data_IF_305174229516
#
_entry.id   IF_305174229516
#
_cell.length_a   1.000
_cell.length_b   1.000
_cell.length_c   1.000
_cell.angle_alpha   90.00
_cell.angle_beta   90.00
_cell.angle_gamma   90.00
#
_symmetry.space_group_name_H-M   'P 1'
#
loop_
_entity.id
_entity.type
_entity.pdbx_description
1 polymer ?
#
# COMPACT_ATOMS: atom_id res chain seq x y z
N UNK A 1 23.64 53.91 -6.27
CA UNK A 1 23.48 52.73 -6.81
C UNK A 1 22.84 51.94 -5.08
N UNK A 2 22.08 51.80 -4.97
CA UNK A 2 21.67 50.96 -4.00
C UNK A 2 20.39 49.73 -4.63
N UNK A 3 21.38 48.46 -4.14
CA UNK A 3 20.52 47.23 -4.63
C UNK A 3 19.49 46.93 -4.03
N UNK A 4 18.54 46.50 -4.95
CA UNK A 4 16.98 46.14 -3.84
C UNK A 4 17.05 44.93 -3.73
N UNK A 5 16.85 44.79 -2.61
CA UNK A 5 16.71 43.37 -1.88
C UNK A 5 15.67 42.60 -2.59
N UNK A 6 15.64 42.04 -3.42
CA UNK A 6 14.41 40.78 -3.55
C UNK A 6 14.02 40.29 -2.69
N UNK A 7 12.99 40.61 -1.85
CA UNK A 7 12.21 39.84 -1.13
C UNK A 7 11.43 39.13 -1.49
N UNK A 8 11.66 37.39 -1.66
CA UNK A 8 11.08 36.26 -1.90
C UNK A 8 9.84 36.00 -1.25
N UNK A 9 8.70 36.64 -1.23
CA UNK A 9 7.14 36.75 -0.87
C UNK A 9 7.06 35.53 -1.29
N UNK A 10 7.21 34.67 -0.53
CA UNK A 10 6.54 33.27 -0.20
C UNK A 10 5.08 33.42 -0.09
N UNK A 11 4.19 33.42 -1.21
CA UNK A 11 2.85 32.92 -1.24
C UNK A 11 2.46 31.80 -1.02
N UNK A 12 2.18 31.96 1.12
CA UNK A 12 1.59 31.61 1.35
C UNK A 12 0.14 31.08 1.14
N UNK A 13 -0.14 30.14 -0.25
CA UNK A 13 -2.00 29.87 -0.37
C UNK A 13 -2.78 29.53 0.60
N UNK A 14 -3.48 30.53 1.71
CA UNK A 14 -3.78 29.68 2.43
C UNK A 14 -4.69 28.18 2.98
N UNK A 15 -5.29 27.55 2.13
CA UNK A 15 -5.14 26.31 2.22
C UNK A 15 -4.63 25.14 1.74
N UNK A 16 -3.89 24.90 2.74
CA UNK A 16 -3.33 23.32 2.16
C UNK A 16 -4.34 22.69 2.76
N UNK A 17 -5.70 22.46 1.77
CA UNK A 17 -6.48 21.34 1.91
C UNK A 17 -6.00 19.42 2.31
N UNK A 18 -4.81 19.48 1.65
CA UNK A 18 -4.54 18.04 1.98
C UNK A 18 -2.61 18.19 1.81
N UNK A 19 -2.07 17.51 2.67
CA UNK A 19 -0.63 17.46 3.00
C UNK A 19 0.07 17.09 1.53
N UNK A 20 -0.22 16.68 0.93
CA UNK A 20 0.76 16.01 -0.65
C UNK A 20 -0.38 16.78 -1.74
N UNK A 21 -0.42 17.54 -2.09
CA UNK A 21 -1.47 18.29 -3.37
C UNK A 21 -0.78 17.68 -5.01
N UNK A 22 0.37 17.03 -4.46
CA UNK A 22 0.76 16.58 -6.03
C UNK A 22 1.32 15.27 -5.95
N UNK A 23 0.32 14.29 -5.42
CA UNK A 23 0.49 12.56 -5.19
C UNK A 23 1.39 11.94 -6.43
N UNK A 24 2.25 11.26 -6.62
CA UNK A 24 3.26 10.29 -7.29
C UNK A 24 3.04 8.90 -6.69
N UNK A 25 2.91 8.03 -7.51
CA UNK A 25 3.29 6.39 -7.34
C UNK A 25 4.92 6.58 -7.37
N UNK A 26 5.59 6.20 -6.60
CA UNK A 26 6.91 5.91 -6.34
C UNK A 26 6.90 3.80 -6.21
N UNK A 27 7.19 3.32 -6.90
CA UNK A 27 7.33 1.99 -6.65
C UNK A 27 8.72 1.68 -5.58
N UNK A 28 8.73 1.02 -4.44
CA UNK A 28 9.48 0.52 -3.35
C UNK A 28 11.16 -0.17 -4.86
N UNK A 29 12.45 0.56 -3.80
CA UNK A 29 13.18 0.44 -4.52
C UNK A 29 13.53 -1.17 -5.12
N UNK A 30 13.79 -1.46 -5.69
CA UNK A 30 14.50 -2.44 -6.70
C UNK A 30 13.07 -3.07 -7.10
N UNK A 31 12.34 -3.28 -6.76
CA UNK A 31 11.02 -4.11 -6.94
C UNK A 31 10.56 -3.53 -8.68
N UNK A 32 10.47 -4.58 -9.48
CA UNK A 32 10.09 -4.40 -11.05
C UNK A 32 8.70 -4.84 -11.05
N UNK A 33 7.96 -4.61 -12.38
CA UNK A 33 6.39 -5.00 -12.48
C UNK A 33 7.00 -5.64 -14.45
N UNK A 34 5.44 -6.50 -14.33
CA UNK A 34 5.26 -7.14 -16.12
C UNK A 34 5.87 -6.13 -17.06
N UNK A 35 6.25 -6.50 -17.76
CA UNK A 35 5.84 -5.55 -19.31
C UNK A 35 4.74 -4.93 -19.48
N UNK A 36 3.63 -5.85 -19.46
CA UNK A 36 2.38 -5.36 -19.51
C UNK A 36 1.52 -4.27 -19.09
N UNK A 37 1.94 -4.77 -17.58
CA UNK A 37 2.01 -3.52 -16.64
C UNK A 37 2.72 -2.19 -17.02
N UNK A 38 3.69 -2.34 -17.19
CA UNK A 38 4.45 -1.20 -17.89
C UNK A 38 3.69 -0.52 -19.26
N UNK A 39 3.59 -1.07 -19.85
CA UNK A 39 2.48 -1.02 -20.99
C UNK A 39 1.16 0.22 -20.35
N UNK A 40 0.40 -0.72 -19.38
CA UNK A 40 -0.75 0.00 -19.10
C UNK A 40 -0.41 1.43 -17.98
N UNK A 41 0.69 1.40 -17.68
CA UNK A 41 1.09 2.71 -16.46
C UNK A 41 1.61 3.82 -17.71
N UNK A 42 2.27 3.84 -18.57
CA UNK A 42 2.71 4.52 -19.90
C UNK A 42 0.97 4.74 -20.31
N UNK A 43 0.44 3.91 -21.15
CA UNK A 43 -1.14 4.24 -21.14
C UNK A 43 -2.17 4.91 -20.21
N UNK A 44 -1.64 5.06 -18.90
CA UNK A 44 -2.54 5.55 -17.40
C UNK A 44 -2.09 7.07 -17.35
N UNK A 45 -1.00 7.46 -18.21
CA UNK A 45 -0.41 8.90 -17.93
C UNK A 45 -1.53 10.41 -17.99
N UNK A 46 -1.75 10.77 -17.53
CA UNK A 46 -2.44 12.08 -17.34
C UNK A 46 -3.97 11.60 -17.30
N UNK A 47 -4.87 10.08 -16.93
CA UNK A 47 -6.02 9.86 -17.43
C UNK A 47 -6.94 10.58 -17.47
N UNK A 48 -6.72 11.37 -15.96
CA UNK A 48 -7.97 12.32 -15.62
C UNK A 48 -8.08 13.07 -16.07
N UNK A 49 -7.40 13.68 -17.12
CA UNK A 49 -7.24 14.81 -17.93
C UNK A 49 -7.97 14.47 -19.53
N UNK A 50 -7.50 13.02 -19.69
CA UNK A 50 -8.45 12.64 -21.50
C UNK A 50 -9.64 13.09 -21.48
N UNK A 51 -10.42 12.95 -22.56
CA UNK A 51 -12.04 13.06 -23.05
C UNK A 51 -12.52 11.77 -22.22
N UNK A 52 -11.93 10.29 -22.70
CA UNK A 52 -12.39 9.33 -21.96
C UNK A 52 -12.66 9.60 -20.58
N UNK A 53 -11.74 9.81 -19.70
CA UNK A 53 -12.87 10.07 -17.95
C UNK A 53 -13.56 10.94 -18.81
N UNK A 54 -13.92 12.19 -19.25
CA UNK A 54 -14.72 12.81 -19.03
C UNK A 54 -16.14 12.17 -19.29
N UNK A 55 -16.07 11.51 -20.61
CA UNK A 55 -16.89 11.20 -20.59
C UNK A 55 -17.45 9.62 -19.75
N UNK A 56 -17.01 9.22 -19.09
CA UNK A 56 -17.55 8.00 -17.82
C UNK A 56 -17.44 8.53 -17.13
N UNK A 57 -17.50 10.32 -16.54
CA UNK A 57 -17.90 10.98 -15.89
C UNK A 57 -19.26 11.46 -15.96
N UNK A 58 -19.54 11.86 -17.21
CA UNK A 58 -20.71 12.50 -17.81
C UNK A 58 -22.04 11.57 -18.24
N UNK A 59 -21.10 10.03 -18.62
CA UNK A 59 -22.20 8.66 -17.84
C UNK A 59 -22.99 8.74 -16.95
N UNK A 60 -21.76 8.92 -15.68
CA UNK A 60 -22.25 8.46 -14.49
C UNK A 60 -23.27 9.54 -13.82
N UNK A 61 -23.06 10.83 -14.65
CA UNK A 61 -23.89 12.20 -14.01
C UNK A 61 -25.49 11.49 -15.41
N UNK A 62 -25.52 11.40 -16.08
CA UNK A 62 -26.54 11.01 -16.74
C UNK A 62 -27.38 9.81 -16.62
N UNK A 63 -26.68 8.64 -15.30
CA UNK A 63 -27.27 8.18 -14.62
C UNK A 63 -27.89 8.55 -13.03
N UNK A 64 -27.73 10.60 -13.11
CA UNK A 64 -27.94 10.68 -11.83
C UNK A 64 -26.90 10.05 -10.60
N UNK A 65 -25.98 9.09 -10.84
CA UNK A 65 -25.12 8.53 -10.04
C UNK A 65 -24.17 9.71 -9.22
N UNK A 66 -23.68 10.94 -10.25
CA UNK A 66 -23.32 12.07 -10.15
C UNK A 66 -23.76 13.27 -10.65
N UNK A 67 -22.94 14.45 -10.00
CA UNK A 67 -23.55 15.91 -10.46
C UNK A 67 -22.30 16.81 -11.25
N UNK A 68 -21.15 16.19 -10.61
CA UNK A 68 -20.13 17.11 -10.75
C UNK A 68 -18.99 16.32 -11.11
N UNK A 69 -18.08 17.06 -12.35
CA UNK A 69 -16.55 16.73 -12.42
C UNK A 69 -16.11 16.46 -10.88
N UNK A 70 -14.99 15.58 -10.75
CA UNK A 70 -13.90 15.24 -9.17
C UNK A 70 -12.80 16.48 -9.29
N UNK A 71 -12.91 17.23 -8.21
CA UNK A 71 -12.31 18.60 -7.92
C UNK A 71 -10.54 18.11 -8.29
N UNK A 72 -10.22 18.62 -8.52
CA UNK A 72 -8.58 18.70 -9.19
C UNK A 72 -7.57 18.06 -8.39
N UNK A 73 -7.93 17.92 -7.06
CA UNK A 73 -7.23 17.09 -5.88
C UNK A 73 -7.86 15.59 -5.95
N UNK A 74 -8.44 15.24 -6.24
CA UNK A 74 -9.52 14.04 -6.11
C UNK A 74 -8.65 13.35 -7.86
N UNK A 75 -8.87 13.84 -8.73
CA UNK A 75 -8.37 13.83 -10.02
C UNK A 75 -6.73 13.15 -9.95
N UNK A 76 -6.18 14.29 -9.61
CA UNK A 76 -4.57 13.65 -8.93
C UNK A 76 -4.23 13.00 -8.67
N UNK A 77 -4.88 12.11 -7.16
CA UNK A 77 -5.15 11.32 -6.28
C UNK A 77 -5.41 10.08 -7.32
N UNK A 78 -6.29 9.78 -8.05
CA UNK A 78 -6.80 8.96 -9.28
C UNK A 78 -5.48 8.87 -9.89
N UNK A 79 -4.82 9.61 -11.02
CA UNK A 79 -4.00 9.30 -11.54
C UNK A 79 -2.84 9.07 -10.85
N UNK A 80 -2.15 9.48 -9.71
CA UNK A 80 -1.09 8.41 -8.70
C UNK A 80 -1.74 7.49 -8.54
N UNK A 81 -3.21 6.67 -8.15
CA UNK A 81 -3.18 5.52 -7.57
C UNK A 81 -3.40 4.41 -9.07
N UNK A 82 -3.86 5.02 -10.06
CA UNK A 82 -4.24 4.46 -11.89
C UNK A 82 -2.80 3.83 -11.84
N UNK A 83 -1.45 4.70 -11.75
CA UNK A 83 0.23 4.29 -11.71
C UNK A 83 0.65 3.11 -10.93
N UNK A 84 -0.19 2.97 -9.37
CA UNK A 84 0.30 2.21 -8.84
C UNK A 84 -0.48 1.31 -8.51
N UNK A 85 -1.88 0.88 -9.28
CA UNK A 85 -2.66 0.15 -9.37
C UNK A 85 -2.41 -0.75 -10.91
N UNK A 86 -2.20 -0.29 -11.56
CA UNK A 86 -1.09 -0.71 -13.24
C UNK A 86 0.03 -1.30 -12.87
N UNK A 87 0.95 -1.04 -11.86
CA UNK A 87 2.23 -1.58 -11.51
C UNK A 87 2.00 -2.65 -10.71
N UNK A 88 0.94 -2.82 -10.41
CA UNK A 88 0.61 -4.17 -9.03
C UNK A 88 -0.06 -5.15 -9.74
N UNK A 89 -0.61 -4.91 -10.85
CA UNK A 89 -1.85 -5.48 -11.58
C UNK A 89 -1.27 -6.53 -11.68
N UNK A 90 -2.55 -7.82 -11.61
CA UNK A 90 -1.64 -9.76 -12.31
C UNK A 90 -3.07 -9.45 -12.92
N UNK A 91 -2.09 -9.53 -14.39
CA UNK A 91 -3.30 -10.36 -15.68
C UNK A 91 -3.80 -11.68 -15.27
N UNK A 92 -3.03 -12.62 -14.78
CA UNK A 92 -3.60 -13.89 -14.89
C UNK A 92 -5.24 -13.92 -13.68
N UNK A 93 -5.12 -13.55 -12.51
CA UNK A 93 -6.55 -13.32 -11.27
C UNK A 93 -6.94 -12.01 -12.19
N UNK A 94 -6.56 -11.57 -13.08
CA UNK A 94 -7.17 -9.79 -13.23
C UNK A 94 -7.36 -9.01 -11.96
N UNK A 95 -6.38 -9.37 -10.78
CA UNK A 95 -6.06 -8.46 -9.32
C UNK A 95 -5.17 -7.79 -9.19
N UNK A 96 -5.71 -6.16 -8.36
CA UNK A 96 -4.38 -6.15 -7.75
C UNK A 96 -3.29 -6.76 -7.25
N UNK A 97 -2.35 -7.06 -6.90
CA UNK A 97 -1.81 -7.85 -6.09
C UNK A 97 -1.08 -7.36 -4.42
N UNK A 98 -1.67 -5.60 -4.22
CA UNK A 98 -1.23 -4.65 -3.06
C UNK A 98 -2.48 -4.06 -2.22
N UNK A 99 -2.29 -4.44 -1.08
CA UNK A 99 -3.50 -3.66 0.22
C UNK A 99 -3.36 -1.83 -0.68
N UNK A 100 -5.02 -1.54 0.04
CA UNK A 100 -4.77 -0.10 -0.35
C UNK A 100 -4.00 0.72 0.78
N UNK A 101 -3.40 0.53 1.97
CA UNK A 101 -2.65 0.93 2.28
C UNK A 101 -1.91 1.29 2.10
N UNK A 102 -0.76 -0.39 1.92
CA UNK A 102 1.02 0.19 0.63
C UNK A 102 0.15 1.05 -0.38
N UNK A 103 -0.47 0.54 -1.08
CA UNK A 103 -0.67 1.63 -2.42
C UNK A 103 -0.99 3.10 -1.94
N UNK A 104 -1.38 2.95 -0.72
CA UNK A 104 -1.68 4.96 -0.38
C UNK A 104 -0.57 5.39 -0.19
N UNK A 105 0.65 4.46 0.92
CA UNK A 105 1.81 5.04 1.03
C UNK A 105 2.51 5.33 -0.18
N UNK A 106 2.54 4.28 -1.38
CA UNK A 106 3.46 4.33 -2.53
C UNK A 106 3.10 5.57 -3.69
N UNK A 107 1.35 6.10 -3.27
CA UNK A 107 0.98 7.43 -4.02
C UNK A 107 1.34 8.29 -3.32
N UNK A 108 2.03 8.98 -2.33
CA UNK A 108 1.53 9.69 -1.21
C UNK A 108 0.65 10.14 -0.81
N UNK A 109 -0.05 9.51 -1.03
CA UNK A 109 -1.63 9.15 -0.58
C UNK A 109 -2.45 9.66 1.27
N UNK A 110 -1.05 8.46 1.81
CA UNK A 110 -1.34 8.33 3.21
C UNK A 110 -0.52 9.07 4.46
N UNK A 111 -1.40 9.79 5.00
CA UNK A 111 -1.00 10.65 5.86
C UNK A 111 -1.08 9.76 7.27
N UNK A 112 0.08 10.74 7.97
CA UNK A 112 -0.19 9.54 9.68
C UNK A 112 -0.25 11.20 10.72
N UNK A 113 -1.12 11.18 11.22
CA UNK A 113 -1.07 11.94 12.68
C UNK A 113 -0.43 12.04 13.61
N UNK A 114 0.22 13.15 14.80
CA UNK A 114 1.25 13.25 15.66
C UNK A 114 1.25 11.99 16.78
N UNK A 115 -0.32 11.70 16.68
CA UNK A 115 -0.42 10.09 17.83
C UNK A 115 -0.14 9.06 17.20
N UNK A 116 0.35 9.09 15.61
CA UNK A 116 0.43 7.66 15.09
C UNK A 116 -0.73 7.18 14.31
N UNK A 117 -2.19 7.97 14.22
CA UNK A 117 -2.77 7.25 13.50
C UNK A 117 -2.70 7.55 11.80
N UNK A 118 -2.66 6.13 11.20
CA UNK A 118 -3.08 6.31 9.59
C UNK A 118 -4.19 6.65 9.13
N UNK A 119 -4.36 7.80 8.06
CA UNK A 119 -5.31 7.67 6.96
C UNK A 119 -4.63 7.38 5.66
N UNK A 120 -5.70 6.78 4.95
CA UNK A 120 -6.11 6.58 3.72
C UNK A 120 -7.10 6.93 2.71
N UNK A 121 -7.88 8.13 3.68
CA UNK A 121 -8.90 8.09 3.33
C UNK A 121 -9.07 9.07 1.86
N UNK A 122 -7.94 9.69 1.12
CA UNK A 122 -7.58 10.56 -0.03
C UNK A 122 -7.81 9.07 -0.86
N UNK A 123 -7.18 7.81 -0.78
CA UNK A 123 -7.29 6.61 -1.84
C UNK A 123 -8.32 6.21 -1.97
N UNK A 124 -8.72 5.82 -0.46
CA UNK A 124 -10.32 5.09 -0.28
C UNK A 124 -11.50 5.85 -1.04
N UNK A 125 -11.46 6.94 -1.13
CA UNK A 125 -12.47 7.67 -1.98
C UNK A 125 -12.21 8.22 -3.10
N UNK A 126 -10.61 7.90 -3.74
CA UNK A 126 -10.44 8.34 -5.28
C UNK A 126 -11.12 6.31 -5.93
N UNK A 127 -10.12 5.58 -5.32
CA UNK A 127 -10.66 4.24 -5.68
C UNK A 127 -12.57 4.11 -5.57
N UNK A 128 -12.97 4.28 -4.69
CA UNK A 128 -14.78 4.33 -4.78
C UNK A 128 -14.66 5.45 -5.80
N UNK A 129 -14.72 6.08 -6.13
CA UNK A 129 -15.14 7.08 -7.30
C UNK A 129 -14.50 6.36 -8.77
N UNK A 130 -13.85 5.74 -8.85
CA UNK A 130 -13.46 5.30 -9.95
C UNK A 130 -14.10 3.52 -10.15
N UNK A 131 -14.56 3.25 -8.82
CA UNK A 131 -15.37 1.75 -8.80
C UNK A 131 -17.02 2.52 -9.39
N UNK A 132 -17.74 3.86 -9.19
CA UNK A 132 -18.40 4.64 -8.99
C UNK A 132 -18.64 4.45 -10.73
N UNK A 133 -17.42 4.91 -11.43
CA UNK A 133 -17.24 5.15 -12.78
C UNK A 133 -17.43 3.83 -13.68
N UNK A 134 -17.48 2.49 -13.13
CA UNK A 134 -17.64 1.39 -13.65
C UNK A 134 -16.00 1.09 -13.86
N UNK A 135 -15.25 1.71 -13.60
CA UNK A 135 -13.29 1.60 -14.53
C UNK A 135 -12.79 0.16 -13.51
N UNK A 136 -12.92 0.03 -12.37
CA UNK A 136 -12.65 -1.31 -11.25
C UNK A 136 -13.78 -1.56 -10.84
N UNK A 137 -13.71 -2.87 -10.33
CA UNK A 137 -14.09 -3.65 -8.96
C UNK A 137 -13.85 -3.17 -8.14
N UNK A 138 -14.32 -2.77 -6.77
CA UNK A 138 -13.93 -2.49 -5.23
C UNK A 138 -14.65 -3.25 -4.26
N UNK A 139 -14.40 -4.31 -3.99
CA UNK A 139 -14.77 -5.43 -3.21
C UNK A 139 -14.52 -5.67 -1.64
N UNK A 140 -15.01 -5.02 -0.71
CA UNK A 140 -13.97 -5.13 1.02
C UNK A 140 -15.24 -6.30 1.27
N UNK A 141 -15.17 -7.80 2.11
CA UNK A 141 -15.77 -8.63 2.88
C UNK A 141 -14.96 -8.00 4.46
N UNK A 142 -15.89 -8.11 5.49
CA UNK A 142 -15.71 -8.37 6.64
C UNK A 142 -15.38 -9.91 7.26
N UNK A 143 -14.62 -10.42 7.54
CA UNK A 143 -14.71 -11.60 7.83
C UNK A 143 -14.57 -11.76 9.80
N UNK A 144 -16.00 -12.69 10.13
CA UNK A 144 -16.28 -12.30 11.60
C UNK A 144 -15.23 -13.21 12.64
N UNK A 145 -14.82 -14.26 11.82
CA UNK A 145 -13.36 -15.23 12.66
C UNK A 145 -12.46 -14.26 12.94
N UNK A 146 -11.83 -13.48 12.55
CA UNK A 146 -10.69 -12.76 12.52
C UNK A 146 -10.74 -11.44 12.82
N UNK A 147 -11.98 -10.95 13.25
CA UNK A 147 -12.80 -9.60 13.73
C UNK A 147 -11.73 -8.33 12.35
N UNK A 148 -11.89 -8.80 11.63
CA UNK A 148 -11.51 -7.23 10.50
C UNK A 148 -11.62 -7.47 9.35
N UNK A 149 -11.83 -6.98 8.00
CA UNK A 149 -12.33 -6.45 7.55
C UNK A 149 -10.94 -7.23 5.87
N UNK A 150 -11.46 -8.54 5.20
CA UNK A 150 -10.09 -8.95 4.31
C UNK A 150 -9.81 -7.57 3.19
N UNK A 151 -8.41 -8.32 2.97
CA UNK A 151 -7.81 -6.99 1.71
C UNK A 151 -8.97 -6.52 0.85
N UNK A 152 -9.31 -5.37 0.78
CA UNK A 152 -10.42 -4.92 -0.65
C UNK A 152 -9.45 -5.52 -1.98
N UNK A 153 -10.59 -6.47 -2.55
CA UNK A 153 -10.30 -6.67 -3.75
C UNK A 153 -10.61 -5.63 -4.82
N UNK A 154 -9.75 -5.45 -6.16
CA UNK A 154 -9.53 -4.43 -7.09
C UNK A 154 -9.42 -5.12 -8.24
N UNK A 155 -10.21 -5.41 -9.03
CA UNK A 155 -10.36 -5.82 -10.62
C UNK A 155 -10.23 -4.70 -11.50
N UNK A 156 -9.55 -4.81 -12.81
CA UNK A 156 -10.11 -4.02 -13.92
C UNK A 156 -11.39 -4.66 -14.76
N UNK A 157 -11.85 -3.61 -15.08
CA UNK A 157 -13.05 -3.77 -15.97
C UNK A 157 -12.36 -4.04 -17.48
N UNK A 158 -13.49 -4.88 -18.19
CA UNK A 158 -12.87 -3.94 -19.61
C UNK A 158 -13.30 -2.70 -19.78
N UNK A 159 -14.33 -1.34 -19.43
CA UNK A 159 -13.91 -0.08 -19.77
C UNK A 159 -12.69 0.46 -19.50
N UNK A 160 -12.46 0.36 -17.81
CA UNK A 160 -10.96 1.09 -18.07
C UNK A 160 -9.98 0.27 -19.24
N UNK A 161 -9.90 -0.99 -19.41
CA UNK A 161 -8.85 -1.05 -20.80
C UNK A 161 -9.19 -0.80 -22.43
N UNK A 162 -10.63 -0.30 -22.17
CA UNK A 162 -11.59 0.76 -23.26
C UNK A 162 -10.50 2.02 -23.21
N UNK A 163 -10.48 2.64 -21.76
CA UNK A 163 -10.55 3.62 -21.64
C UNK A 163 -8.67 4.14 -22.02
N UNK A 164 -8.23 2.86 -21.54
CA UNK A 164 -6.88 3.26 -21.73
C UNK A 164 -6.09 2.82 -22.94
N UNK A 165 -7.16 2.29 -23.93
CA UNK A 165 -6.64 2.17 -25.18
C UNK A 165 -5.81 1.13 -25.63
N UNK A 166 -6.49 -0.16 -24.54
CA UNK A 166 -6.13 -1.54 -24.25
C UNK A 166 -7.01 -2.45 -24.76
N UNK A 167 -6.05 -3.13 -26.02
CA UNK A 167 -7.12 -4.59 -27.06
C UNK A 167 -8.02 -5.50 -25.93
N UNK A 168 -8.93 -6.23 -25.57
CA UNK A 168 -9.03 -6.81 -25.11
C UNK A 168 -7.70 -8.73 -25.36
N UNK A 169 -7.84 -8.53 -26.69
CA UNK A 169 -6.57 -9.75 -27.01
C UNK A 169 -5.10 -9.37 -26.47
N UNK A 170 -5.06 -7.95 -26.13
CA UNK A 170 -3.65 -7.72 -25.61
C UNK A 170 -3.77 -8.43 -24.46
N UNK A 171 -4.97 -8.12 -23.36
CA UNK A 171 -5.33 -9.06 -22.04
C UNK A 171 -5.37 -10.67 -21.83
N UNK A 172 -5.64 -10.96 -22.96
CA UNK A 172 -5.89 -11.82 -23.32
C UNK A 172 -4.50 -12.99 -23.46
N UNK A 173 -3.21 -12.22 -23.99
CA UNK A 173 -1.87 -12.29 -24.50
C UNK A 173 -1.61 -12.31 -23.45
N UNK A 174 -1.41 -11.49 -22.56
CA UNK A 174 -1.25 -10.93 -21.13
C UNK A 174 -1.54 -11.99 -20.15
N UNK A 175 -2.71 -12.21 -20.44
CA UNK A 175 -2.69 -13.53 -19.31
C UNK A 175 -2.20 -15.11 -19.62
N UNK A 176 -2.42 -15.41 -21.09
CA UNK A 176 -1.64 -16.74 -21.08
C UNK A 176 -0.17 -16.57 -20.99
N UNK A 177 0.65 -15.70 -21.43
CA UNK A 177 1.87 -15.53 -21.05
C UNK A 177 2.16 -15.55 -19.54
N UNK A 178 1.11 -15.26 -18.77
CA UNK A 178 1.23 -15.79 -17.12
C UNK A 178 0.98 -16.56 -16.82
N UNK A 179 0.02 -17.84 -17.28
CA UNK A 179 0.03 -18.84 -16.90
C UNK A 179 1.09 -19.71 -17.69
N UNK A 180 2.10 -19.57 -18.88
CA UNK A 180 2.97 -20.17 -19.36
C UNK A 180 4.21 -20.10 -18.39
N UNK A 181 4.42 -18.70 -18.23
CA UNK A 181 5.07 -18.45 -17.09
C UNK A 181 5.19 -18.79 -15.92
N UNK A 182 4.14 -19.69 -15.07
CA UNK A 182 3.73 -20.07 -13.52
C UNK A 182 4.12 -21.28 -13.94
N UNK A 183 3.50 -21.91 -14.94
CA UNK A 183 3.88 -23.34 -15.50
C UNK A 183 5.27 -23.80 -15.73
N UNK A 184 5.98 -23.11 -16.17
CA UNK A 184 6.87 -22.79 -16.00
C UNK A 184 7.96 -22.96 -14.93
N UNK A 185 7.55 -22.73 -14.22
CA UNK A 185 8.18 -22.50 -12.27
C UNK A 185 7.92 -23.65 -11.65
N UNK A 186 6.43 -23.93 -12.48
CA UNK A 186 6.11 -25.09 -11.41
C UNK A 186 6.73 -26.20 -11.82
N UNK A 187 7.33 -26.48 -13.18
CA UNK A 187 7.93 -27.30 -13.85
C UNK A 187 9.74 -27.58 -13.08
N UNK A 188 10.47 -26.39 -13.21
CA UNK A 188 11.35 -26.48 -12.12
C UNK A 188 11.15 -26.65 -10.85
N UNK A 189 10.19 -26.74 -10.31
CA UNK A 189 9.98 -27.20 -8.89
C UNK A 189 9.29 -28.57 -8.68
N UNK A 190 9.37 -29.43 -10.07
CA UNK A 190 8.61 -30.62 -10.25
C UNK A 190 7.59 -31.06 -10.11
N UNK A 191 6.70 -29.85 -9.95
CA UNK A 191 5.17 -29.86 -9.83
C UNK A 191 4.43 -30.10 -10.96
N UNK A 192 3.10 -30.44 -11.52
CA UNK A 192 2.61 -30.68 -12.74
C UNK A 192 1.95 -29.53 -12.93
N UNK A 193 1.69 -29.23 -14.56
CA UNK A 193 1.01 -28.34 -15.10
C UNK A 193 -0.22 -27.94 -14.37
N UNK A 194 -0.61 -26.73 -13.99
CA UNK A 194 -2.05 -26.97 -14.06
C UNK A 194 -2.88 -26.17 -15.16
N UNK A 195 -4.01 -26.51 -15.29
CA UNK A 195 -4.88 -25.61 -16.13
C UNK A 195 -4.99 -23.92 -15.39
N UNK A 196 -5.49 -22.76 -16.57
CA UNK A 196 -5.42 -21.70 -16.21
C UNK A 196 -6.35 -21.43 -14.90
N UNK A 197 -7.66 -21.89 -14.81
CA UNK A 197 -9.04 -21.69 -14.14
C UNK A 197 -8.26 -22.06 -12.59
N UNK A 198 -7.58 -23.52 -12.49
CA UNK A 198 -6.55 -23.45 -11.53
C UNK A 198 -5.39 -23.03 -10.78
N UNK A 199 -5.17 -22.15 -11.94
CA UNK A 199 -4.16 -21.14 -11.51
C UNK A 199 -4.54 -19.83 -10.80
N UNK A 200 -5.66 -19.58 -11.34
CA UNK A 200 -6.59 -18.35 -11.11
C UNK A 200 -7.06 -18.47 -9.33
N UNK A 201 -7.61 -19.59 -9.42
CA UNK A 201 -7.94 -20.13 -8.01
C UNK A 201 -7.04 -20.27 -6.84
N UNK A 202 -5.67 -20.50 -6.98
CA UNK A 202 -4.30 -20.50 -6.36
C UNK A 202 -4.07 -19.30 -6.09
N UNK A 203 -4.18 -18.45 -6.97
CA UNK A 203 -3.59 -16.55 -7.08
C UNK A 203 -4.84 -16.37 -6.07
N UNK A 204 -5.86 -16.35 -6.26
CA UNK A 204 -6.73 -15.98 -5.37
C UNK A 204 -6.93 -16.71 -3.76
N UNK A 205 -6.71 -17.79 -3.60
CA UNK A 205 -6.53 -18.26 -2.34
C UNK A 205 -5.51 -17.37 -1.47
N UNK A 206 -4.16 -17.89 -2.17
CA UNK A 206 -3.08 -17.36 -1.68
C UNK A 206 -3.07 -15.62 -0.99
N UNK A 207 -4.36 -15.10 -1.32
CA UNK A 207 -3.80 -13.97 -0.75
C UNK A 207 -5.03 -13.87 0.77
N UNK A 208 -5.81 -14.56 0.45
CA UNK A 208 -6.86 -14.80 1.74
C UNK A 208 -5.85 -15.22 2.76
N UNK A 209 -5.42 -16.36 2.78
CA UNK A 209 -4.52 -17.16 3.39
C UNK A 209 -3.44 -16.25 4.28
N UNK A 210 -2.62 -15.93 3.11
CA UNK A 210 -1.84 -14.78 3.59
C UNK A 210 -1.88 -13.65 4.50
N UNK A 211 -3.05 -13.46 4.00
CA UNK A 211 -3.47 -12.05 5.08
C UNK A 211 -3.59 -12.48 6.58
N UNK A 212 -4.13 -13.93 6.77
CA UNK A 212 -4.23 -14.26 7.85
C UNK A 212 -3.02 -14.82 8.94
N UNK A 213 -2.11 -15.12 8.15
CA UNK A 213 -1.24 -15.15 8.68
C UNK A 213 -0.35 -14.15 9.33
N UNK A 214 -0.51 -13.02 8.68
CA UNK A 214 0.31 -11.83 8.26
C UNK A 214 -0.02 -10.96 9.44
N UNK A 215 -1.20 -11.37 9.79
CA UNK A 215 -1.80 -10.07 11.05
C UNK A 215 -1.34 -10.23 12.40
N UNK A 216 -0.92 -11.33 12.91
CA UNK A 216 -0.46 -11.53 13.99
C UNK A 216 0.85 -10.57 14.23
N UNK A 217 1.79 -10.76 12.80
CA UNK A 217 2.45 -10.14 12.80
C UNK A 217 2.71 -8.65 12.54
N UNK A 218 1.45 -8.33 11.72
CA UNK A 218 1.17 -6.71 12.16
C UNK A 218 0.76 -6.52 13.88
N UNK A 219 -0.06 -7.36 14.10
CA UNK A 219 -0.29 -6.09 15.68
C UNK A 219 1.21 -6.40 16.21
N UNK A 220 1.78 -7.26 16.43
CA UNK A 220 3.32 -7.08 17.34
C UNK A 220 3.75 -6.18 17.05
N UNK A 221 4.42 -5.83 15.44
CA UNK A 221 5.01 -5.17 14.74
C UNK A 221 3.90 -3.60 15.11
N UNK A 222 2.71 -3.67 15.04
CA UNK A 222 2.08 -2.40 15.42
C UNK A 222 2.14 -1.83 17.17
N UNK A 223 2.63 -2.77 18.29
CA UNK A 223 3.05 -2.74 19.42
C UNK A 223 4.85 -2.43 19.75
N UNK A 224 5.54 -2.72 18.49
CA UNK A 224 6.45 -2.15 18.57
C UNK A 224 7.32 -0.68 18.06
N UNK A 225 6.02 0.00 17.23
CA UNK A 225 6.45 0.94 16.69
C UNK A 225 5.75 1.72 17.97
N UNK A 226 4.23 1.59 18.48
CA UNK A 226 4.13 2.40 19.88
C UNK A 226 4.81 2.73 20.76
N UNK A 227 6.26 1.37 20.89
CA UNK A 227 6.65 1.65 22.38
C UNK A 227 8.12 2.44 21.13
N UNK A 228 8.39 2.66 20.07
CA UNK A 228 9.69 3.03 19.42
C UNK A 228 9.23 3.99 19.39
N UNK A 229 7.61 5.02 19.28
CA UNK A 229 7.31 6.12 19.57
C UNK A 229 7.52 6.85 21.19
N UNK A 230 7.33 5.79 21.51
CA UNK A 230 7.37 6.41 23.30
C UNK A 230 8.85 6.40 23.69
N UNK A 231 9.54 6.10 22.73
CA UNK A 231 11.24 5.57 22.99
C UNK A 231 11.81 6.78 22.22
N UNK A 232 11.05 7.57 21.53
CA UNK A 232 11.84 8.64 20.24
C UNK A 232 12.68 9.62 21.43
N UNK A 233 12.10 10.23 22.51
CA UNK A 233 12.69 10.93 23.25
C UNK A 233 13.57 10.45 24.39
N UNK A 234 13.33 9.45 24.59
CA UNK A 234 14.75 8.77 25.16
C UNK A 234 15.97 8.55 25.35
N UNK A 235 16.65 8.77 26.13
CA UNK A 235 18.05 8.47 26.26
C UNK A 235 18.37 6.77 26.09
N UNK A 236 19.82 5.98 25.26
CA UNK A 236 19.86 5.08 25.26
C UNK A 236 19.80 4.52 26.74
N UNK A 237 20.43 4.99 27.91
CA UNK A 237 20.01 4.73 29.55
C UNK A 237 18.92 4.50 29.67
N UNK A 238 17.87 5.21 29.77
CA UNK A 238 16.72 5.23 29.75
C UNK A 238 15.89 4.11 29.28
N UNK A 239 16.17 3.59 28.14
CA UNK A 239 15.97 2.46 27.83
C UNK A 239 16.72 1.58 28.20
N UNK A 240 18.00 1.49 28.65
CA UNK A 240 18.54 0.18 29.25
C UNK A 240 18.07 -0.37 30.45
N UNK A 241 17.75 0.99 31.56
CA UNK A 241 16.74 0.46 32.63
C UNK A 241 15.14 0.07 32.48
N UNK A 242 15.01 0.82 31.53
CA UNK A 242 12.85 0.10 31.12
C UNK A 242 13.36 -1.78 30.72
N UNK A 243 14.74 -1.81 30.23
CA UNK A 243 14.62 -3.11 29.82
C UNK A 243 15.25 -4.19 30.27
N UNK A 244 16.12 -3.38 31.68
CA UNK A 244 16.04 -4.25 33.03
C UNK A 244 14.93 -4.34 33.68
N UNK A 245 14.39 -3.82 33.98
CA UNK A 245 12.96 -4.00 34.59
C UNK A 245 12.55 -4.58 34.00
N UNK A 246 12.20 -4.62 33.17
CA UNK A 246 11.05 -5.69 32.18
C UNK A 246 11.90 -6.95 32.23
N UNK A 247 13.22 -7.29 32.24
CA UNK A 247 13.41 -8.39 32.46
C UNK A 247 13.92 -9.39 33.57
N UNK A 248 13.92 -8.32 34.68
CA UNK A 248 13.78 -9.04 36.00
C UNK A 248 12.32 -9.34 36.14
N UNK A 249 10.93 -8.75 35.73
CA UNK A 249 10.42 -8.97 36.30
C UNK A 249 9.83 -10.30 35.17
N UNK A 250 10.00 -10.37 34.05
CA UNK A 250 10.00 -11.32 33.20
C UNK A 250 10.93 -12.83 33.59
N UNK A 251 11.59 -12.51 34.30
CA UNK A 251 12.43 -13.59 35.03
C UNK A 251 11.49 -14.33 36.33
N UNK A 252 11.08 -12.83 37.36
CA UNK A 252 10.63 -13.39 38.61
C UNK A 252 9.33 -14.02 38.35
N UNK A 253 8.61 -14.26 37.36
CA UNK A 253 7.32 -14.12 36.87
C UNK A 253 7.37 -15.32 35.70
N UNK A 254 8.78 -16.27 35.91
CA UNK A 254 8.78 -17.38 34.81
C UNK A 254 8.66 -17.26 33.75
N UNK A 255 8.50 -15.92 33.05
CA UNK A 255 8.30 -15.53 31.70
C UNK A 255 9.54 -16.04 30.70
N UNK A 256 10.91 -15.77 31.74
CA UNK A 256 12.04 -15.88 30.99
C UNK A 256 12.68 -16.73 31.82
N UNK A 257 13.46 -17.51 30.62
CA UNK A 257 14.19 -18.85 31.10
C UNK A 257 15.72 -18.99 30.79
N UNK A 258 16.51 -18.92 32.06
CA UNK A 258 18.10 -19.24 31.24
C UNK A 258 19.04 -18.37 32.12
N UNK A 259 20.25 -18.79 31.91
CA UNK A 259 21.12 -18.49 33.17
C UNK A 259 21.19 -16.56 32.89
N UNK A 260 22.19 -16.26 33.85
CA UNK A 260 22.56 -14.60 33.44
C UNK A 260 23.08 -14.10 32.15
N UNK A 261 24.06 -15.23 31.13
CA UNK A 261 24.18 -14.54 30.09
C UNK A 261 23.43 -14.63 28.85
N UNK A 262 22.28 -15.01 28.78
CA UNK A 262 21.16 -15.06 28.41
C UNK A 262 20.40 -13.69 28.67
N UNK A 263 20.51 -13.53 30.13
CA UNK A 263 19.60 -12.72 30.11
C UNK A 263 19.97 -11.18 29.95
N UNK A 264 21.79 -11.56 30.28
CA UNK A 264 22.30 -10.23 29.13
C UNK A 264 22.75 -9.98 27.66
N UNK A 265 22.71 -11.21 26.67
CA UNK A 265 21.94 -11.06 25.70
C UNK A 265 20.73 -10.75 25.08
N UNK A 266 19.61 -10.88 25.70
CA UNK A 266 18.21 -10.47 25.56
C UNK A 266 18.09 -9.04 25.98
N UNK A 267 19.02 -8.39 27.22
CA UNK A 267 19.12 -7.34 27.34
C UNK A 267 19.92 -6.20 25.84
N UNK A 268 20.74 -6.68 25.56
CA UNK A 268 21.70 -6.26 24.43
C UNK A 268 20.23 -6.35 22.98
N UNK A 269 19.70 -7.30 22.74
CA UNK A 269 19.02 -7.42 21.46
C UNK A 269 18.11 -6.48 21.64
N UNK A 270 17.36 -6.41 23.01
CA UNK A 270 16.28 -5.52 23.44
C UNK A 270 16.45 -3.91 23.18
N UNK A 271 17.65 -3.74 23.78
CA UNK A 271 18.27 -2.35 23.97
C UNK A 271 18.18 -1.80 22.30
N UNK A 272 19.02 -2.67 21.38
CA UNK A 272 19.45 -2.71 20.15
C UNK A 272 18.12 -1.97 19.19
N UNK A 273 17.06 -3.36 19.61
CA UNK A 273 15.79 -3.06 18.72
C UNK A 273 14.96 -1.69 19.05
N UNK A 274 14.89 -1.23 20.28
CA UNK A 274 14.42 -0.17 20.56
C UNK A 274 14.95 0.92 20.44
N UNK A 275 16.40 0.60 20.28
CA UNK A 275 16.86 2.35 19.61
C UNK A 275 16.65 2.02 18.30
N UNK A 276 16.64 0.70 17.83
CA UNK A 276 16.65 1.03 16.07
C UNK A 276 15.34 1.47 15.62
N UNK A 277 14.42 0.83 16.52
CA UNK A 277 13.00 1.39 16.12
C UNK A 277 12.32 2.69 16.29
N UNK A 278 12.70 3.56 17.41
CA UNK A 278 13.07 4.50 18.21
C UNK A 278 13.65 5.94 16.91
N UNK A 279 14.76 5.31 16.58
CA UNK A 279 14.99 6.68 16.04
C UNK A 279 14.87 6.39 14.27
N UNK A 280 15.10 7.64 13.60
CA UNK A 280 15.06 7.62 12.13
C UNK A 280 13.86 7.78 11.56
N UNK A 281 12.51 7.56 12.38
CA UNK A 281 10.77 7.85 12.10
C UNK A 281 10.76 6.27 11.85
N UNK A 282 11.92 5.29 12.24
CA UNK A 282 11.72 3.66 11.81
C UNK A 282 10.08 3.34 12.68
N UNK A 283 9.64 4.14 13.37
CA UNK A 283 8.50 3.77 14.42
C UNK A 283 7.18 4.23 13.09
N UNK A 284 7.10 4.95 12.06
CA UNK A 284 6.27 5.90 11.15
C UNK A 284 5.34 4.82 10.53
N UNK A 285 4.49 4.67 10.12
CA UNK A 285 3.53 3.61 9.47
C UNK A 285 3.75 4.18 7.77
N UNK A 286 4.68 5.41 7.71
CA UNK A 286 4.49 5.94 6.68
C UNK A 286 5.76 5.60 5.45
N UNK A 287 6.82 4.75 6.30
CA UNK A 287 7.84 4.62 6.17
C UNK A 287 7.51 2.55 4.95
N UNK A 288 8.19 2.73 4.17
CA UNK A 288 8.06 1.29 3.97
C UNK A 288 8.62 -0.02 4.15
N UNK A 289 8.20 -0.26 5.28
CA UNK A 289 8.84 -1.58 6.06
C UNK A 289 9.16 -2.55 4.64
N UNK A 290 10.33 -3.57 4.44
CA UNK A 290 10.23 -4.38 3.34
C UNK A 290 9.28 -5.24 4.60
N UNK A 291 8.65 -6.18 3.72
CA UNK A 291 7.76 -7.08 4.27
C UNK A 291 8.18 -8.17 3.18
#
# INVERSE_FOLDING_TARGET
>A
MREGVTENRTLFTHYRQVKNPNPVFTPREGKKTLPFCRKLMAKAEGFTSRFDFSVHVAFARSLGKRHRMPPLLRRRAIDALLQGLCFHYDPLANRVQRSITNLAIECGLATESKSGNLSITRATRALKFMAELGLITYQTEYDPQIGCNIPTDITFTPALFSALDISDVAVLAARRSRVEWENLQRKKQSLLPLEMDELIAKAWRFVRERFRSYQSERKSHGLKRARGRRDADRTRQDIVTLVKQQLTREYATGRFTGGLDAMKRELERRVKERMLMSRGNNYTRLATVPI
#
